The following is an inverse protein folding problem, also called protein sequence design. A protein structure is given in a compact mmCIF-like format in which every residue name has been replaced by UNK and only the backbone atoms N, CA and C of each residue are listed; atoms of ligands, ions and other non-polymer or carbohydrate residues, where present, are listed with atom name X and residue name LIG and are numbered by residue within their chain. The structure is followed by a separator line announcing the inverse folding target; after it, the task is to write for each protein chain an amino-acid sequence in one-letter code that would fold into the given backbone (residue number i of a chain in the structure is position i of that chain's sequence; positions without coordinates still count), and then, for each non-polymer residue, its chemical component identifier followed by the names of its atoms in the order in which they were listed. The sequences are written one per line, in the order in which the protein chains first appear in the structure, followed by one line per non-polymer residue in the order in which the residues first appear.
data_IF_884365691992
#
_entry.id   IF_884365691992
#
_cell.length_a   1.000
_cell.length_b   1.000
_cell.length_c   1.000
_cell.angle_alpha   90.00
_cell.angle_beta   90.00
_cell.angle_gamma   90.00
#
_symmetry.space_group_name_H-M   'P 1'
#
loop_
_entity.id
_entity.type
_entity.pdbx_description
1 polymer ?
#
# COMPACT_ATOMS: atom_id res chain seq x y z
N UNK A 1 -21.42 31.87 -0.05
CA UNK A 1 -22.11 30.23 -0.70
C UNK A 1 -21.06 29.32 0.07
N UNK A 2 -21.64 28.38 0.53
CA UNK A 2 -21.16 26.96 0.91
C UNK A 2 -20.93 25.54 0.20
N UNK A 3 -19.91 25.23 0.10
CA UNK A 3 -19.85 24.11 -0.33
C UNK A 3 -20.56 22.93 0.28
N UNK A 4 -21.91 22.45 -0.66
CA UNK A 4 -22.57 21.07 0.36
C UNK A 4 -21.60 20.30 0.32
N UNK A 5 -20.87 19.72 1.33
CA UNK A 5 -20.60 18.45 2.30
C UNK A 5 -21.19 16.80 2.02
N UNK A 6 -21.28 16.55 1.21
CA UNK A 6 -21.49 15.11 1.25
C UNK A 6 -20.94 14.17 1.83
N UNK A 7 -21.65 13.93 2.90
CA UNK A 7 -20.74 12.80 4.06
C UNK A 7 -21.13 11.77 3.62
N UNK A 8 -20.64 10.97 2.83
CA UNK A 8 -20.71 9.38 2.56
C UNK A 8 -19.46 9.50 3.48
N UNK A 9 -19.93 8.11 4.21
CA UNK A 9 -18.96 6.80 5.23
C UNK A 9 -17.61 6.97 4.40
N UNK A 10 -16.85 7.80 4.40
CA UNK A 10 -15.74 7.34 4.13
C UNK A 10 -15.09 6.12 4.38
N UNK A 11 -15.19 4.79 4.12
CA UNK A 11 -14.75 3.73 4.46
C UNK A 11 -13.17 3.74 3.74
N UNK A 12 -12.42 3.30 4.43
CA UNK A 12 -10.94 3.39 3.96
C UNK A 12 -11.00 2.07 3.26
N UNK A 13 -10.37 2.06 1.98
CA UNK A 13 -10.03 1.20 1.29
C UNK A 13 -9.68 -0.38 2.02
N UNK A 14 -9.91 -1.11 1.82
CA UNK A 14 -10.30 -2.55 2.82
C UNK A 14 -8.85 -2.65 2.65
N UNK A 15 -7.71 -2.54 1.78
CA UNK A 15 -5.97 -2.74 1.59
C UNK A 15 -5.51 -1.92 2.82
N UNK A 16 -6.44 -0.78 3.54
CA UNK A 16 -5.84 0.20 4.35
C UNK A 16 -6.22 -0.08 6.13
N UNK A 17 -7.47 -1.42 5.67
CA UNK A 17 -7.04 -1.73 7.00
C UNK A 17 -6.78 -2.94 7.89
N UNK A 18 -6.27 -2.84 9.09
CA UNK A 18 -5.25 -4.33 8.95
C UNK A 18 -5.99 -5.35 8.96
N UNK A 19 -7.22 -5.99 8.82
CA UNK A 19 -7.97 -6.92 8.42
C UNK A 19 -8.13 -7.20 7.06
N UNK A 20 -7.84 -6.38 6.40
CA UNK A 20 -8.53 -6.07 4.64
C UNK A 20 -7.06 -6.40 3.77
N UNK A 21 -6.17 -7.43 4.27
CA UNK A 21 -5.21 -7.76 3.50
C UNK A 21 -5.43 -9.08 2.77
N UNK A 22 -5.38 -9.72 2.15
CA UNK A 22 -5.66 -10.90 1.27
C UNK A 22 -5.08 -11.58 2.17
N UNK A 23 -5.37 -13.21 2.15
CA UNK A 23 -4.17 -14.44 2.61
C UNK A 23 -3.02 -14.53 2.17
N UNK A 24 -3.01 -14.40 0.92
CA UNK A 24 -2.02 -14.22 0.32
C UNK A 24 -0.58 -12.99 0.59
N UNK A 25 -1.54 -11.84 1.05
CA UNK A 25 -0.53 -10.94 1.02
C UNK A 25 0.16 -11.37 2.68
N UNK A 26 -0.94 -12.18 3.51
CA UNK A 26 -0.30 -12.52 5.04
C UNK A 26 0.61 -13.48 4.65
N UNK A 27 0.22 -14.64 3.81
CA UNK A 27 1.64 -15.79 3.64
C UNK A 27 2.62 -15.29 3.42
N UNK A 28 2.35 -14.12 2.32
CA UNK A 28 3.58 -13.31 2.16
C UNK A 28 4.68 -12.88 2.81
N UNK A 29 3.67 -12.32 3.87
CA UNK A 29 4.67 -10.93 5.12
C UNK A 29 5.17 -11.98 6.14
N UNK A 30 4.59 -13.43 5.78
CA UNK A 30 5.50 -14.43 7.35
C UNK A 30 7.03 -14.42 6.38
N UNK A 31 6.72 -14.75 4.72
CA UNK A 31 8.65 -15.24 4.48
C UNK A 31 9.57 -14.01 4.46
N UNK A 32 8.76 -12.72 4.30
CA UNK A 32 9.52 -11.02 4.22
C UNK A 32 10.67 -10.99 5.59
N UNK A 33 11.76 -10.45 5.74
CA UNK A 33 12.68 -9.76 6.90
C UNK A 33 11.86 -9.34 7.05
N UNK A 34 11.84 -8.81 8.41
CA UNK A 34 10.91 -7.98 9.37
C UNK A 34 11.84 -6.93 10.39
N UNK A 35 11.93 -5.62 10.36
CA UNK A 35 12.23 -5.45 11.61
C UNK A 35 11.48 -4.25 11.73
N UNK A 36 11.49 -3.48 13.32
CA UNK A 36 10.91 -2.94 14.54
C UNK A 36 10.60 -1.92 13.53
N UNK A 37 9.35 -1.16 13.23
CA UNK A 37 9.19 0.27 12.99
C UNK A 37 10.15 0.97 13.98
N UNK A 38 10.73 2.57 13.33
CA UNK A 38 11.04 3.65 14.14
C UNK A 38 9.75 4.36 14.41
N UNK A 39 8.95 4.18 13.58
CA UNK A 39 7.61 5.40 13.39
C UNK A 39 6.35 4.82 14.11
N UNK A 40 6.27 4.24 13.96
CA UNK A 40 5.06 2.80 14.39
C UNK A 40 5.38 1.56 15.42
N UNK A 41 4.10 1.70 16.27
CA UNK A 41 4.07 0.39 16.81
C UNK A 41 4.31 -1.01 15.89
N UNK A 42 4.48 -1.15 15.12
CA UNK A 42 4.38 -2.07 13.71
C UNK A 42 5.93 -2.30 13.49
N UNK A 43 5.81 -3.94 12.61
CA UNK A 43 6.98 -3.84 11.33
C UNK A 43 7.16 -3.18 10.20
N UNK A 44 8.58 -3.05 9.68
CA UNK A 44 8.45 -3.09 8.15
C UNK A 44 8.73 -4.27 8.09
N UNK A 45 8.20 -4.39 7.07
CA UNK A 45 8.92 -5.66 5.78
C UNK A 45 9.48 -4.87 4.93
N UNK A 46 11.05 -6.02 4.48
CA UNK A 46 11.64 -5.72 3.46
C UNK A 46 10.84 -6.23 2.13
N UNK A 47 10.33 -5.92 1.22
CA UNK A 47 9.97 -6.47 -0.14
C UNK A 47 10.60 -5.57 -1.48
N UNK A 48 11.48 -6.59 -2.27
CA UNK A 48 12.12 -6.20 -3.14
C UNK A 48 12.98 -4.97 -3.09
N UNK A 49 13.65 -4.78 -1.98
CA UNK A 49 14.78 -3.93 -1.30
C UNK A 49 13.86 -3.02 -0.59
N UNK A 50 12.69 -2.85 -0.44
CA UNK A 50 12.24 -1.32 0.15
C UNK A 50 11.64 -1.99 1.46
N UNK A 51 11.57 -1.36 2.14
CA UNK A 51 11.34 -1.33 3.65
C UNK A 51 9.78 -0.55 4.11
N UNK A 52 9.03 -1.69 4.02
CA UNK A 52 7.60 -0.98 3.79
C UNK A 52 6.70 -1.29 5.20
N UNK A 53 5.78 -0.62 5.30
CA UNK A 53 4.61 -1.07 6.75
C UNK A 53 3.82 -1.97 5.69
N UNK A 54 3.11 -3.38 6.69
CA UNK A 54 1.98 -3.78 5.98
C UNK A 54 0.71 -3.28 5.36
N UNK A 55 0.57 -1.70 6.13
CA UNK A 55 -0.59 -1.43 5.22
C UNK A 55 0.22 -0.96 4.02
N UNK A 56 1.23 -0.46 3.51
CA UNK A 56 1.72 0.26 2.46
C UNK A 56 2.22 -1.34 1.51
N UNK A 57 2.58 -2.39 2.37
CA UNK A 57 2.62 -3.60 1.25
C UNK A 57 1.36 -4.01 0.48
N UNK A 58 -0.01 -3.75 1.25
CA UNK A 58 -0.99 -4.46 0.84
C UNK A 58 -1.71 -3.54 -0.19
N UNK A 59 -1.13 -2.14 -0.42
CA UNK A 59 -1.25 -1.18 -1.37
C UNK A 59 -0.84 -1.51 -2.76
N UNK A 60 0.59 -1.74 -2.72
CA UNK A 60 1.51 -2.11 -3.66
C UNK A 60 1.12 -3.54 -4.41
N UNK A 61 0.72 -4.65 -3.82
CA UNK A 61 0.43 -5.31 -4.36
C UNK A 61 -0.65 -5.13 -4.98
N UNK A 62 -1.86 -4.58 -3.92
CA UNK A 62 -2.88 -4.09 -5.34
C UNK A 62 -3.04 -3.66 -6.34
N UNK A 63 -1.80 -2.58 -6.65
CA UNK A 63 -1.25 -1.86 -7.64
C UNK A 63 -0.84 -2.88 -8.84
N UNK A 64 0.05 -3.88 -8.43
CA UNK A 64 0.71 -4.84 -9.22
C UNK A 64 -0.36 -5.82 -9.75
N UNK A 65 -1.38 -5.78 -9.14
CA UNK A 65 -2.31 -6.86 -9.32
C UNK A 65 -3.17 -6.58 -11.10
N UNK A 66 -3.24 -5.07 -10.26
CA UNK A 66 -4.45 -4.45 -10.87
C UNK A 66 -4.35 -3.44 -11.51
N UNK A 67 -3.40 -2.82 -11.49
CA UNK A 67 -3.31 -1.34 -12.07
C UNK A 67 -2.98 -2.20 -13.61
N UNK A 68 -3.29 -1.38 -15.01
CA UNK A 68 -3.82 -1.86 -16.22
C UNK A 68 -3.06 -0.21 -16.28
N UNK A 69 -1.80 0.33 -16.88
CA UNK A 69 -1.25 1.44 -17.74
C UNK A 69 -1.92 1.86 -18.89
N UNK A 70 -2.64 2.71 -19.13
CA UNK A 70 -3.00 3.10 -20.29
C UNK A 70 -1.85 3.52 -20.88
N UNK A 71 -2.05 3.93 -22.66
CA UNK A 71 -1.08 3.68 -23.61
C UNK A 71 -0.72 5.37 -23.70
N UNK A 72 -1.95 6.03 -23.39
CA UNK A 72 -1.66 7.33 -22.69
C UNK A 72 -0.77 8.19 -21.22
N UNK A 73 -0.59 7.23 -20.60
CA UNK A 73 -0.21 7.47 -19.32
C UNK A 73 1.44 7.46 -19.24
N UNK A 74 1.81 8.76 -18.92
CA UNK A 74 3.27 9.09 -18.55
C UNK A 74 4.19 8.68 -17.72
N UNK A 75 5.44 7.57 -17.78
CA UNK A 75 5.95 6.82 -16.75
C UNK A 75 7.28 7.89 -16.65
N UNK A 76 6.85 8.91 -15.99
CA UNK A 76 8.57 9.70 -15.37
C UNK A 76 9.39 8.71 -14.27
N UNK A 77 10.56 8.28 -15.32
CA UNK A 77 11.21 7.54 -13.75
C UNK A 77 11.97 8.57 -13.54
N UNK A 78 11.85 8.71 -11.89
CA UNK A 78 13.09 9.46 -10.66
C UNK A 78 14.40 9.00 -11.47
N UNK A 79 15.09 10.02 -11.51
CA UNK A 79 16.34 9.91 -11.61
C UNK A 79 17.14 9.73 -10.13
N UNK A 80 18.29 8.76 -10.50
CA UNK A 80 18.90 8.75 -9.47
C UNK A 80 20.03 9.60 -9.95
N UNK A 81 20.06 10.81 -8.88
CA UNK A 81 21.04 11.92 -8.73
C UNK A 81 22.40 11.11 -8.26
#
# INVERSE_FOLDING_TARGET
MSIPQTTSPQIPPKYLLPDGLSDECKKLLTTLPKERSWITSHYFYNYQGLWLLQRQLGGVLACQQQFQAQESDIYHPRNKS
#
